data_IF_646891338116
#
_entry.id   IF_646891338116
#
_cell.length_a   1.000
_cell.length_b   1.000
_cell.length_c   1.000
_cell.angle_alpha   90.00
_cell.angle_beta   90.00
_cell.angle_gamma   90.00
#
_symmetry.space_group_name_H-M   'P 1'
#
loop_
_entity.id
_entity.type
_entity.pdbx_description
1 polymer ?
#
# COMPACT_ATOMS: atom_id res chain seq x y z
N UNK A 1 16.31 21.92 -1.66
CA UNK A 1 15.31 22.33 -3.05
C UNK A 1 14.99 21.09 -3.07
N UNK A 2 14.35 19.99 -3.00
CA UNK A 2 14.17 18.79 -3.36
C UNK A 2 13.90 18.76 -5.04
N UNK A 3 14.71 17.95 -5.49
CA UNK A 3 14.87 17.46 -7.00
C UNK A 3 13.09 17.24 -7.60
N UNK A 4 12.38 16.99 -8.46
CA UNK A 4 11.27 16.15 -9.24
C UNK A 4 11.73 14.95 -9.29
N UNK A 5 11.12 13.69 -9.29
CA UNK A 5 11.39 12.12 -9.44
C UNK A 5 10.46 12.36 -10.91
N UNK A 6 11.52 12.21 -11.90
CA UNK A 6 10.46 12.48 -13.10
C UNK A 6 10.64 10.67 -13.81
N UNK A 7 9.66 9.77 -14.46
CA UNK A 7 9.48 8.60 -14.83
C UNK A 7 9.53 9.17 -16.23
N UNK A 8 10.32 7.90 -17.68
CA UNK A 8 9.64 8.09 -18.31
C UNK A 8 8.49 7.56 -19.27
N UNK A 9 8.17 6.44 -18.46
CA UNK A 9 7.05 5.74 -18.36
C UNK A 9 6.33 5.78 -16.98
N UNK A 10 5.25 5.22 -17.24
CA UNK A 10 4.04 4.70 -15.51
C UNK A 10 5.06 3.67 -15.45
N UNK A 11 5.78 3.40 -13.94
CA UNK A 11 5.81 2.43 -13.33
C UNK A 11 5.16 1.17 -12.93
N UNK A 12 5.23 -0.21 -13.01
CA UNK A 12 4.80 -1.16 -13.14
C UNK A 12 4.09 -1.46 -11.15
N UNK A 13 5.27 -0.90 -10.16
CA UNK A 13 5.22 -1.21 -9.07
C UNK A 13 6.05 0.31 -8.85
N UNK A 14 5.52 0.66 -7.37
CA UNK A 14 6.04 2.18 -6.74
C UNK A 14 5.99 1.34 -5.61
N UNK A 15 7.18 1.23 -4.51
CA UNK A 15 7.38 1.34 -2.99
C UNK A 15 7.62 2.84 -2.62
N UNK A 16 6.69 3.12 -1.14
CA UNK A 16 6.78 4.58 -0.77
C UNK A 16 7.38 3.80 1.12
N UNK A 17 8.76 4.93 1.24
CA UNK A 17 9.15 4.62 2.15
C UNK A 17 8.54 6.06 3.08
N UNK A 18 7.67 5.80 4.28
CA UNK A 18 7.02 7.03 4.75
C UNK A 18 7.55 7.09 6.18
N UNK A 19 8.09 7.90 6.53
CA UNK A 19 8.94 8.26 7.91
C UNK A 19 7.61 9.08 8.48
N UNK A 20 6.16 9.17 8.59
CA UNK A 20 5.63 10.31 9.25
C UNK A 20 4.09 9.43 10.07
N UNK A 21 3.56 10.09 10.94
CA UNK A 21 2.94 9.35 11.42
C UNK A 21 2.07 10.83 10.76
N UNK A 22 -0.03 10.01 11.12
CA UNK A 22 -1.21 10.70 11.04
C UNK A 22 -1.35 10.37 9.29
N UNK A 23 -0.80 9.83 8.16
CA UNK A 23 -0.92 9.41 7.02
C UNK A 23 -2.02 9.79 6.72
N UNK A 24 -2.59 10.45 5.75
CA UNK A 24 -3.78 9.93 4.65
C UNK A 24 -3.28 9.45 3.48
N UNK A 25 -3.79 8.24 3.14
CA UNK A 25 -3.34 7.64 1.88
C UNK A 25 -4.50 7.51 0.92
N UNK A 26 -4.38 7.65 -0.17
CA UNK A 26 -4.93 7.49 -1.72
C UNK A 26 -4.91 5.50 -2.02
N UNK A 27 -6.49 5.24 -1.91
CA UNK A 27 -5.82 3.92 -2.79
C UNK A 27 -5.35 3.58 -4.11
N UNK A 28 -5.71 4.63 -4.91
CA UNK A 28 -4.69 5.10 -6.54
C UNK A 28 -3.74 6.10 -6.87
N UNK A 29 -2.94 6.07 -7.46
CA UNK A 29 -2.37 6.39 -7.91
C UNK A 29 -2.05 6.63 -9.28
N UNK A 30 -2.23 8.35 -9.85
CA UNK A 30 -2.61 7.77 -11.78
C UNK A 30 -1.63 8.80 -12.15
N UNK A 31 -1.11 8.20 -13.31
CA UNK A 31 -0.16 8.56 -14.04
C UNK A 31 -0.60 8.54 -15.68
N UNK A 32 -0.40 9.93 -15.98
CA UNK A 32 -0.72 10.41 -17.45
C UNK A 32 0.49 9.58 -18.43
N UNK A 33 0.37 8.87 -19.54
CA UNK A 33 1.33 8.21 -20.66
C UNK A 33 0.71 8.28 -21.85
N UNK A 34 1.01 9.31 -22.92
CA UNK A 34 0.61 9.21 -24.41
C UNK A 34 -0.68 9.40 -24.59
N UNK A 35 -1.21 9.92 -23.60
CA UNK A 35 -2.56 10.42 -23.43
C UNK A 35 -3.62 8.94 -22.71
N UNK A 36 -2.65 7.95 -22.56
CA UNK A 36 -3.75 7.09 -21.73
C UNK A 36 -3.44 7.11 -19.93
N UNK A 37 -4.10 7.21 -19.32
CA UNK A 37 -4.54 7.06 -17.69
C UNK A 37 -3.98 5.61 -17.39
N UNK A 38 -2.75 5.23 -16.81
CA UNK A 38 -2.54 4.42 -16.20
C UNK A 38 -2.62 4.74 -14.21
N UNK A 39 -3.31 3.25 -14.14
CA UNK A 39 -3.59 3.75 -12.52
C UNK A 39 -2.85 2.40 -11.90
N UNK A 40 -2.35 2.91 -10.61
CA UNK A 40 -2.13 2.04 -9.78
C UNK A 40 -2.34 1.83 -8.68
N UNK A 41 -3.00 0.59 -7.91
CA UNK A 41 -3.66 0.52 -6.69
C UNK A 41 -2.52 0.30 -5.53
N UNK A 42 -3.42 0.82 -4.61
CA UNK A 42 -2.46 0.07 -3.48
C UNK A 42 -2.73 -1.36 -3.15
N UNK A 43 -1.53 -2.19 -3.04
CA UNK A 43 -1.73 -3.50 -3.08
C UNK A 43 -0.70 -3.87 -1.75
N UNK A 44 -0.40 -3.09 -0.91
CA UNK A 44 0.29 -3.98 0.01
C UNK A 44 0.92 -2.65 0.97
N UNK A 45 0.80 -3.28 2.42
CA UNK A 45 1.45 -2.01 3.67
C UNK A 45 1.93 -2.48 4.29
N UNK A 46 3.72 -2.13 4.39
CA UNK A 46 4.09 -2.87 5.79
C UNK A 46 4.14 -1.87 6.81
N UNK A 47 3.85 -1.89 7.97
CA UNK A 47 4.01 -1.02 9.04
C UNK A 47 5.17 -1.36 10.10
N UNK A 48 5.70 -0.75 10.57
CA UNK A 48 6.70 -1.09 11.50
C UNK A 48 6.31 -0.23 12.94
N UNK A 49 6.32 -1.34 14.12
CA UNK A 49 6.25 -0.53 15.16
C UNK A 49 7.47 -1.49 16.23
N UNK A 50 7.92 -0.35 16.77
CA UNK A 50 9.07 -0.91 17.81
C UNK A 50 10.05 -2.23 17.31
N UNK A 51 10.08 -3.45 17.43
CA UNK A 51 10.96 -4.63 16.89
C UNK A 51 9.65 -5.14 16.25
N UNK A 52 9.15 -4.88 15.93
CA UNK A 52 7.78 -5.86 15.19
C UNK A 52 7.60 -5.66 13.76
N UNK A 53 7.50 -5.83 12.87
CA UNK A 53 6.68 -5.36 11.18
C UNK A 53 5.36 -6.30 11.38
N UNK A 54 4.16 -5.70 10.94
CA UNK A 54 3.09 -6.33 10.24
C UNK A 54 2.94 -5.81 8.72
N UNK A 55 2.20 -7.00 8.50
CA UNK A 55 1.43 -6.60 6.94
C UNK A 55 0.45 -6.39 6.44
N UNK A 56 -0.50 -6.12 5.61
CA UNK A 56 -1.60 -6.01 4.92
C UNK A 56 -1.16 -6.14 3.39
N UNK A 57 -1.70 -7.32 2.85
CA UNK A 57 -1.64 -7.39 1.58
C UNK A 57 -3.02 -7.67 0.75
N UNK A 58 -3.45 -6.74 -0.34
CA UNK A 58 -4.54 -6.55 -0.90
C UNK A 58 -4.38 -7.25 -2.15
N UNK A 59 -5.69 -8.17 -1.88
CA UNK A 59 -5.68 -9.06 -3.47
C UNK A 59 -6.58 -8.32 -4.20
N UNK A 60 -6.42 -8.89 -5.53
CA UNK A 60 -7.06 -8.30 -6.85
C UNK A 60 -8.76 -8.07 -6.70
N UNK A 61 -9.55 -9.43 -5.44
CA UNK A 61 -10.63 -9.09 -5.11
C UNK A 61 -10.99 -8.34 -3.86
N UNK A 62 -9.88 -7.34 -4.14
CA UNK A 62 -10.06 -6.64 -2.34
C UNK A 62 -9.79 -6.89 -1.40
N UNK A 63 -10.04 -8.05 -1.20
CA UNK A 63 -9.44 -8.84 0.19
C UNK A 63 -8.42 -8.56 0.67
N UNK A 64 -8.54 -7.69 2.15
CA UNK A 64 -7.30 -7.53 3.15
C UNK A 64 -6.66 -9.06 3.69
N UNK A 65 -5.57 -9.29 3.65
CA UNK A 65 -4.74 -10.44 4.40
C UNK A 65 -3.88 -10.01 5.31
N UNK A 66 -4.00 -9.51 6.61
CA UNK A 66 -2.93 -9.80 7.44
C UNK A 66 -1.78 -10.58 7.84
N UNK A 67 -0.94 -10.37 7.53
CA UNK A 67 0.54 -11.13 8.63
C UNK A 67 1.55 -10.72 9.31
N UNK A 68 1.79 -11.19 10.45
CA UNK A 68 2.48 -10.40 11.65
C UNK A 68 3.70 -11.38 11.90
N UNK A 69 3.74 -12.70 11.05
CA UNK A 69 4.51 -13.59 11.43
C UNK A 69 5.01 -14.26 12.66
N UNK A 70 4.35 -13.56 13.91
CA UNK A 70 4.50 -14.02 15.14
C UNK A 70 3.00 -15.16 15.66
N UNK A 71 1.70 -14.08 15.36
CA UNK A 71 0.56 -15.20 15.20
C UNK A 71 0.12 -16.00 14.26
N UNK A 72 -0.16 -15.36 12.92
CA UNK A 72 -0.04 -15.50 11.86
C UNK A 72 0.73 -16.76 11.14
N UNK A 73 2.28 -17.21 11.73
CA UNK A 73 3.44 -17.93 11.24
C UNK A 73 3.54 -17.81 9.63
N UNK A 74 3.11 -19.14 9.30
CA UNK A 74 3.13 -18.98 7.61
C UNK A 74 2.11 -19.23 7.02
N UNK A 75 1.27 -18.67 7.19
CA UNK A 75 -0.22 -18.42 6.88
C UNK A 75 -0.76 -16.57 6.55
N UNK A 76 -2.04 -15.74 6.54
CA UNK A 76 -2.80 -14.75 6.68
C UNK A 76 -3.69 -15.66 7.28
N UNK A 77 -4.64 -13.96 7.63
CA UNK A 77 -5.96 -14.03 8.69
C UNK A 77 -6.53 -12.94 7.63
N UNK A 78 -8.03 -13.27 7.69
CA UNK A 78 -8.78 -12.62 6.35
C UNK A 78 -8.91 -11.17 7.37
N UNK A 79 -8.17 -10.09 6.96
CA UNK A 79 -8.41 -8.21 7.54
C UNK A 79 -9.75 -7.64 7.07
N UNK A 80 -10.58 -7.86 5.86
CA UNK A 80 -11.95 -7.67 5.58
C UNK A 80 -11.43 -7.24 4.24
N UNK A 81 -12.24 -6.29 3.82
CA UNK A 81 -12.25 -5.07 2.59
C UNK A 81 -11.67 -4.33 2.80
N UNK A 82 -10.73 -3.77 1.47
CA UNK A 82 -9.74 -2.68 2.02
C UNK A 82 -10.56 -1.44 1.53
N UNK A 83 -12.37 -1.66 0.81
CA UNK A 83 -12.66 -0.43 1.21
C UNK A 83 -13.42 0.09 2.00
N UNK A 84 -13.37 -0.64 3.28
CA UNK A 84 -14.06 -0.15 4.84
C UNK A 84 -12.49 0.16 5.21
N UNK A 85 -11.68 0.44 5.07
CA UNK A 85 -10.49 1.03 5.58
C UNK A 85 -10.51 2.42 5.45
N UNK A 86 -10.67 3.11 6.41
CA UNK A 86 -10.70 4.81 6.31
C UNK A 86 -9.48 5.07 6.64
N UNK A 87 -9.27 6.26 6.59
CA UNK A 87 -7.53 6.93 6.80
C UNK A 87 -7.61 6.81 8.34
N UNK A 88 -8.17 6.42 9.10
CA UNK A 88 -7.95 6.95 10.70
C UNK A 88 -8.10 5.38 10.90
N UNK A 89 -7.77 4.12 10.30
CA UNK A 89 -8.34 2.89 10.60
C UNK A 89 -6.44 2.32 9.81
N UNK A 90 -5.77 3.18 9.12
CA UNK A 90 -4.56 3.01 8.38
C UNK A 90 -3.80 2.79 8.79
#
# INVERSE_FOLDING_TARGET
MTQPISFKSAPNLLIFEINSKNIKLSKTLKFEQEGETVVLDVRGLIYHGDFHFASRIIGTDGIVWYHDGMTTRSGCENDGDFDKFSSKNL
#
